data_IF_170811160090
#
_entry.id   IF_170811160090
#
_cell.length_a   1.000
_cell.length_b   1.000
_cell.length_c   1.000
_cell.angle_alpha   90.00
_cell.angle_beta   90.00
_cell.angle_gamma   90.00
#
_symmetry.space_group_name_H-M   'P 1'
#
loop_
_entity.id
_entity.type
_entity.pdbx_description
1 polymer ?
#
# COMPACT_ATOMS: atom_id res chain seq x y z
N UNK A 1 -24.27 -1.12 26.91
CA UNK A 1 -23.67 -2.09 26.84
C UNK A 1 -22.17 -2.56 25.95
N UNK A 2 -21.10 -2.72 26.70
CA UNK A 2 -19.70 -3.05 26.09
C UNK A 2 -20.23 -4.12 24.84
N UNK A 3 -19.76 -3.98 23.57
CA UNK A 3 -19.55 -4.58 22.53
C UNK A 3 -18.21 -5.38 22.70
N UNK A 4 -18.04 -6.37 22.65
CA UNK A 4 -16.80 -7.59 22.44
C UNK A 4 -16.63 -7.99 21.13
N UNK A 5 -15.22 -7.85 20.64
CA UNK A 5 -14.63 -8.17 19.36
C UNK A 5 -13.59 -9.35 19.38
N UNK A 6 -13.53 -10.58 17.81
CA UNK A 6 -12.34 -10.77 18.03
C UNK A 6 -11.90 -10.40 16.76
N UNK A 7 -10.68 -10.99 16.23
CA UNK A 7 -9.63 -10.93 15.66
C UNK A 7 -10.22 -12.05 14.41
N UNK A 8 -11.17 -11.81 12.99
CA UNK A 8 -11.24 -12.67 12.07
C UNK A 8 -10.31 -12.88 11.05
N UNK A 9 -9.67 -11.95 10.77
CA UNK A 9 -8.54 -12.10 9.88
C UNK A 9 -8.14 -11.49 9.82
N UNK A 10 -6.61 -11.16 9.46
CA UNK A 10 -5.29 -10.36 8.81
C UNK A 10 -4.12 -11.25 9.27
N UNK A 11 -2.80 -10.50 8.37
CA UNK A 11 -1.52 -10.93 8.07
C UNK A 11 -0.93 -11.68 9.66
N UNK A 12 -1.44 -11.06 10.48
CA UNK A 12 -0.56 -11.14 11.48
C UNK A 12 -1.45 -11.76 12.66
N UNK A 13 -2.38 -12.61 12.56
CA UNK A 13 -3.58 -13.57 13.32
C UNK A 13 -3.34 -14.75 14.10
N UNK A 14 -3.06 -13.79 15.69
CA UNK A 14 -2.86 -15.01 16.55
C UNK A 14 -4.12 -14.81 17.53
N UNK A 15 -4.70 -15.41 16.79
CA UNK A 15 -6.28 -15.96 17.67
C UNK A 15 -6.09 -16.36 19.40
N UNK A 16 -5.19 -16.88 19.71
CA UNK A 16 -4.62 -17.61 21.24
C UNK A 16 -4.31 -16.73 21.89
N UNK A 17 -3.68 -15.28 21.72
CA UNK A 17 -3.18 -14.40 22.53
C UNK A 17 -4.36 -13.18 22.59
N UNK A 18 -4.88 -13.10 21.41
CA UNK A 18 -6.08 -11.87 21.26
C UNK A 18 -6.99 -12.15 21.95
N UNK A 19 -7.61 -13.26 21.94
CA UNK A 19 -9.06 -13.90 22.77
C UNK A 19 -10.21 -12.72 22.02
N UNK A 20 -10.82 -12.29 23.13
CA UNK A 20 -12.13 -11.49 22.67
C UNK A 20 -11.99 -9.72 23.66
N UNK A 21 -12.24 -8.99 23.12
CA UNK A 21 -11.62 -7.59 23.30
C UNK A 21 -12.50 -6.68 23.33
N UNK A 22 -12.85 -5.74 24.35
CA UNK A 22 -13.73 -5.00 24.33
C UNK A 22 -13.30 -3.49 23.35
N UNK A 23 -14.18 -2.69 23.49
CA UNK A 23 -13.96 -1.61 22.20
C UNK A 23 -12.53 -1.05 22.37
N UNK A 24 -12.68 -0.31 23.52
CA UNK A 24 -11.14 0.24 24.49
C UNK A 24 -10.40 -0.39 24.29
N UNK A 25 -9.90 -1.82 24.92
CA UNK A 25 -8.69 -2.63 24.72
C UNK A 25 -8.70 -3.11 23.35
N UNK A 26 -9.20 -2.99 22.13
CA UNK A 26 -8.90 -3.32 21.16
C UNK A 26 -8.72 -1.94 20.43
N UNK A 27 -8.85 -0.62 20.56
CA UNK A 27 -8.16 0.50 19.67
C UNK A 27 -6.58 0.52 20.68
N UNK A 28 -6.75 0.17 21.91
CA UNK A 28 -5.27 0.40 22.92
C UNK A 28 -4.53 -0.55 22.19
N UNK A 29 -4.63 -2.10 21.92
CA UNK A 29 -4.36 -3.18 20.81
C UNK A 29 -3.68 -2.60 19.81
N UNK A 30 -4.90 -2.02 18.93
CA UNK A 30 -4.08 -1.62 17.71
C UNK A 30 -3.14 -0.53 17.33
N UNK A 31 -3.35 0.50 18.77
CA UNK A 31 -2.17 1.31 18.56
C UNK A 31 -1.01 1.37 18.92
N UNK A 32 -1.06 -0.18 20.05
CA UNK A 32 0.22 -0.59 19.83
C UNK A 32 0.66 -1.48 19.22
N UNK A 33 0.18 -2.55 18.28
CA UNK A 33 0.31 -2.71 17.07
C UNK A 33 1.23 -2.21 16.35
N UNK A 34 0.38 -1.25 16.35
CA UNK A 34 0.96 0.20 14.48
C UNK A 34 1.74 0.58 15.09
N UNK A 35 2.41 0.68 16.36
CA UNK A 35 3.45 1.63 17.02
C UNK A 35 4.89 0.66 17.29
N UNK A 36 4.62 -1.08 17.12
CA UNK A 36 5.94 -2.21 17.14
C UNK A 36 6.61 -2.21 16.48
N UNK A 37 7.59 -2.32 16.78
CA UNK A 37 8.80 -2.07 15.60
C UNK A 37 8.51 -3.12 14.37
N UNK A 38 7.66 -4.24 14.84
CA UNK A 38 7.42 -5.12 13.02
C UNK A 38 6.58 -4.25 12.20
N UNK A 39 5.68 -3.85 13.19
CA UNK A 39 4.71 -3.11 11.73
C UNK A 39 5.36 -1.94 11.11
N UNK A 40 6.04 -1.04 12.33
CA UNK A 40 6.34 0.08 11.38
C UNK A 40 7.53 -0.17 10.49
N UNK A 41 8.58 -1.68 11.02
CA UNK A 41 9.65 -2.10 9.46
C UNK A 41 9.26 -2.67 8.43
N UNK A 42 7.28 -3.04 8.66
CA UNK A 42 6.45 -3.75 7.23
C UNK A 42 6.25 -2.44 6.82
N UNK A 43 5.73 -1.34 7.16
CA UNK A 43 5.18 -0.48 6.46
C UNK A 43 6.92 0.30 5.76
N UNK A 44 7.60 0.40 6.50
CA UNK A 44 8.68 1.16 5.86
C UNK A 44 9.82 0.34 4.51
N UNK A 45 9.70 -1.33 4.91
CA UNK A 45 10.32 -2.33 3.88
C UNK A 45 8.77 -1.79 2.24
N UNK A 46 7.51 -1.56 2.79
CA UNK A 46 6.34 -1.32 1.51
C UNK A 46 6.87 0.19 0.51
N UNK A 47 7.33 0.71 1.63
CA UNK A 47 7.96 2.19 0.88
C UNK A 47 9.05 1.89 0.10
N UNK A 48 10.01 1.73 0.92
CA UNK A 48 11.20 1.14 0.00
C UNK A 48 10.81 0.57 -1.19
N UNK A 49 9.28 -0.53 -0.99
CA UNK A 49 9.66 -0.95 -2.48
C UNK A 49 8.66 -0.02 -3.75
N UNK A 50 8.21 1.04 -3.02
CA UNK A 50 7.49 2.05 -3.67
C UNK A 50 8.53 2.87 -4.66
N UNK A 51 9.77 3.14 -3.86
CA UNK A 51 11.09 4.06 -4.15
C UNK A 51 11.99 2.92 -5.08
N UNK A 52 12.25 1.62 -5.08
CA UNK A 52 12.48 1.21 -6.16
C UNK A 52 11.56 1.11 -7.55
N UNK A 53 10.69 1.12 -7.01
CA UNK A 53 9.71 1.14 -8.63
C UNK A 53 9.74 2.55 -9.46
N UNK A 54 9.89 3.19 -8.51
CA UNK A 54 10.18 4.85 -8.73
C UNK A 54 11.29 4.92 -9.90
N UNK A 55 12.43 4.24 -9.06
CA UNK A 55 13.31 4.50 -9.79
C UNK A 55 13.41 3.44 -11.28
N UNK A 56 13.06 2.60 -11.25
CA UNK A 56 12.81 1.73 -12.32
C UNK A 56 12.24 2.30 -13.27
N UNK A 57 10.64 3.36 -13.23
CA UNK A 57 10.44 3.99 -14.29
C UNK A 57 11.31 5.58 -14.42
N UNK A 58 11.85 6.24 -13.86
CA UNK A 58 12.98 7.22 -13.83
C UNK A 58 13.90 6.78 -14.46
N UNK A 59 14.58 5.42 -14.88
CA UNK A 59 15.55 4.71 -15.57
C UNK A 59 15.10 4.67 -16.82
N UNK A 60 13.89 4.14 -17.05
CA UNK A 60 13.15 3.80 -18.17
C UNK A 60 13.10 5.02 -19.13
N UNK A 61 12.45 5.92 -18.24
CA UNK A 61 12.29 7.27 -18.99
C UNK A 61 13.56 8.51 -19.35
N UNK A 62 14.69 7.49 -18.65
CA UNK A 62 16.18 7.72 -19.18
C UNK A 62 16.25 7.55 -20.78
N UNK A 63 16.33 5.94 -20.87
CA UNK A 63 16.36 5.76 -21.85
C UNK A 63 15.42 5.70 -23.36
N UNK A 64 14.10 6.15 -22.78
CA UNK A 64 13.53 6.61 -23.66
C UNK A 64 13.46 7.97 -24.35
N UNK A 65 14.74 9.20 -23.55
CA UNK A 65 14.63 10.46 -23.78
C UNK A 65 15.93 10.24 -24.98
N UNK A 66 16.39 9.23 -24.53
CA UNK A 66 17.78 8.94 -25.02
C UNK A 66 17.71 8.56 -26.56
N UNK A 67 16.38 7.63 -26.91
CA UNK A 67 16.01 7.32 -28.07
C UNK A 67 15.33 8.44 -28.87
N UNK A 68 14.78 9.21 -28.09
CA UNK A 68 14.30 10.78 -28.24
C UNK A 68 14.83 11.23 -29.03
N UNK A 69 16.05 11.54 -28.35
CA UNK A 69 16.96 12.68 -29.00
C UNK A 69 17.97 11.84 -30.35
N UNK A 70 17.72 10.24 -30.64
CA UNK A 70 18.26 10.02 -31.97
C UNK A 70 17.51 10.17 -32.78
N UNK A 71 16.24 10.63 -32.32
CA UNK A 71 14.86 10.96 -33.57
C UNK A 71 15.24 12.18 -33.89
N UNK A 72 16.60 13.30 -33.26
CA UNK A 72 16.30 14.77 -33.54
C UNK A 72 17.12 15.01 -34.93
N UNK A 73 18.47 14.77 -35.25
CA UNK A 73 19.02 15.32 -36.24
C UNK A 73 18.00 15.15 -37.60
N UNK A 74 17.28 13.18 -37.30
CA UNK A 74 16.08 13.11 -38.56
C UNK A 74 15.29 14.67 -38.67
N UNK A 75 14.32 14.57 -37.68
CA UNK A 75 13.65 15.77 -37.31
C UNK A 75 13.76 17.31 -38.64
N UNK A 76 15.02 17.29 -37.73
CA UNK A 76 15.77 18.30 -38.24
C UNK A 76 15.84 18.79 -39.24
N UNK A 77 16.28 17.93 -40.16
CA UNK A 77 16.45 17.87 -41.59
C UNK A 77 15.04 18.02 -42.22
N UNK A 78 13.87 17.94 -41.82
CA UNK A 78 12.55 18.35 -42.46
C UNK A 78 11.70 16.95 -43.10
N UNK A 79 11.22 17.29 -43.74
CA UNK A 79 10.57 16.57 -44.28
C UNK A 79 10.94 15.89 -45.66
N UNK A 80 12.40 16.61 -46.40
CA UNK A 80 12.74 16.61 -47.61
C UNK A 80 13.73 15.06 -47.11
N UNK A 81 13.75 14.50 -45.82
CA UNK A 81 14.16 13.39 -45.47
C UNK A 81 13.71 12.35 -45.43
N UNK A 82 14.00 10.73 -46.32
CA UNK A 82 13.20 9.61 -46.60
C UNK A 82 12.50 8.97 -45.08
N UNK A 83 12.97 9.19 -43.73
CA UNK A 83 12.76 8.44 -43.15
C UNK A 83 11.80 9.85 -42.05
N UNK A 84 11.79 10.83 -42.26
CA UNK A 84 11.09 12.14 -41.28
C UNK A 84 10.12 11.30 -40.77
N UNK A 85 8.78 11.07 -42.02
CA UNK A 85 7.82 10.16 -41.34
C UNK A 85 7.11 9.51 -40.43
N UNK A 86 8.39 8.64 -40.57
CA UNK A 86 8.47 7.21 -39.38
C UNK A 86 9.20 7.60 -38.56
N UNK A 87 10.41 8.21 -38.14
CA UNK A 87 10.65 8.88 -37.36
C UNK A 87 9.82 10.13 -36.41
N UNK A 88 8.77 10.38 -37.01
CA UNK A 88 8.11 11.11 -36.39
C UNK A 88 7.23 10.68 -35.89
N UNK A 89 6.34 9.68 -35.76
CA UNK A 89 5.43 8.54 -35.32
C UNK A 89 6.58 8.09 -34.18
N UNK A 90 7.30 7.15 -34.49
CA UNK A 90 8.34 6.82 -32.96
C UNK A 90 8.60 7.89 -31.80
N UNK A 91 9.05 9.27 -32.05
CA UNK A 91 9.76 10.37 -31.51
C UNK A 91 7.79 10.27 -30.70
N UNK A 92 6.64 10.67 -31.40
CA UNK A 92 5.36 11.10 -30.68
C UNK A 92 4.83 9.49 -29.78
N UNK A 93 5.51 8.30 -30.12
CA UNK A 93 5.06 7.22 -29.36
C UNK A 93 6.30 7.20 -27.92
N UNK A 94 7.17 7.81 -28.21
CA UNK A 94 8.56 8.28 -26.74
C UNK A 94 7.76 9.40 -26.10
N UNK A 95 7.40 10.51 -26.91
CA UNK A 95 6.69 11.43 -26.12
C UNK A 95 5.41 10.77 -24.98
N UNK A 96 4.84 10.07 -25.61
CA UNK A 96 3.65 9.76 -24.66
C UNK A 96 3.89 8.60 -23.86
N UNK A 97 5.51 7.49 -23.87
CA UNK A 97 5.83 6.94 -22.77
C UNK A 97 6.69 7.74 -21.60
N UNK A 98 7.08 8.95 -21.93
CA UNK A 98 7.60 9.83 -21.06
C UNK A 98 6.86 10.07 -20.40
N UNK A 99 5.67 10.81 -20.75
CA UNK A 99 4.72 11.47 -19.88
C UNK A 99 3.89 10.15 -19.27
N UNK A 100 3.49 9.02 -19.42
CA UNK A 100 3.17 7.84 -19.12
C UNK A 100 4.21 7.74 -17.60
N UNK A 101 5.36 7.44 -18.10
CA UNK A 101 6.33 7.40 -16.79
C UNK A 101 6.62 8.50 -15.79
N UNK A 102 5.85 9.92 -15.86
CA UNK A 102 5.87 10.90 -15.16
C UNK A 102 4.71 10.31 -14.42
N UNK A 103 3.63 9.91 -14.97
CA UNK A 103 2.40 9.95 -14.23
C UNK A 103 2.58 8.45 -13.59
N UNK A 104 3.21 7.70 -13.59
CA UNK A 104 3.80 6.54 -13.07
C UNK A 104 4.41 6.65 -11.66
N UNK A 105 5.72 7.55 -11.73
CA UNK A 105 6.05 8.10 -10.41
C UNK A 105 5.67 9.16 -9.64
N UNK A 106 4.76 9.91 -10.45
CA UNK A 106 3.73 10.78 -9.70
C UNK A 106 2.31 10.21 -8.78
N UNK A 107 2.35 9.19 -9.15
CA UNK A 107 1.01 8.19 -8.69
C UNK A 107 2.17 7.43 -7.02
N UNK A 108 3.01 6.99 -7.62
CA UNK A 108 4.09 6.37 -6.45
C UNK A 108 4.38 7.12 -5.31
N UNK A 109 5.21 8.62 -6.14
CA UNK A 109 5.36 9.56 -4.77
C UNK A 109 3.90 9.36 -3.87
N UNK A 110 2.64 9.78 -4.36
CA UNK A 110 1.72 10.13 -3.50
C UNK A 110 1.34 8.80 -2.71
N UNK A 111 1.41 7.30 -3.19
CA UNK A 111 1.60 6.36 -2.32
C UNK A 111 2.84 6.36 -1.11
N UNK A 112 3.49 6.83 -1.30
CA UNK A 112 4.35 7.07 -0.33
C UNK A 112 3.92 8.18 0.36
N UNK A 113 3.53 9.06 -0.17
CA UNK A 113 3.37 10.10 0.92
C UNK A 113 1.83 9.61 1.76
N UNK A 114 0.70 9.12 1.43
CA UNK A 114 -0.21 8.31 2.03
C UNK A 114 0.27 7.60 3.23
N UNK A 115 1.62 6.43 2.90
CA UNK A 115 2.02 5.48 3.91
C UNK A 115 3.01 6.56 4.68
N UNK A 116 3.45 7.35 4.91
CA UNK A 116 4.14 8.13 5.69
C UNK A 116 3.15 8.93 6.62
N UNK A 117 1.68 8.98 6.19
CA UNK A 117 0.74 9.56 7.18
C UNK A 117 -0.23 8.72 7.51
N UNK A 118 0.06 7.21 7.27
CA UNK A 118 -0.91 6.29 7.78
C UNK A 118 -1.15 6.21 9.48
N UNK A 119 -2.61 6.39 9.86
CA UNK A 119 -2.79 6.20 11.49
C UNK A 119 -2.83 4.67 11.42
N UNK A 120 -2.98 4.27 12.76
CA UNK A 120 -3.41 2.29 12.75
C UNK A 120 -4.88 2.16 12.45
N UNK A 121 -5.66 3.44 11.82
CA UNK A 121 -7.08 2.85 11.16
C UNK A 121 -6.57 2.58 10.05
N UNK A 122 -5.80 3.04 8.54
CA UNK A 122 -5.55 3.33 7.35
C UNK A 122 -4.40 1.93 7.42
N UNK A 123 -3.69 1.95 8.39
CA UNK A 123 -3.10 0.71 8.47
C UNK A 123 -3.63 -0.23 8.33
N UNK A 124 -4.63 -0.87 9.11
CA UNK A 124 -5.42 -1.91 9.62
C UNK A 124 -5.92 -1.73 8.06
N UNK A 125 -6.85 -1.31 7.74
CA UNK A 125 -7.58 -1.43 5.95
C UNK A 125 -6.98 -1.83 5.54
N UNK A 126 -5.49 -1.13 5.07
CA UNK A 126 -4.56 -1.68 4.16
C UNK A 126 -3.91 -3.16 4.55
N UNK A 127 -3.81 -3.86 5.62
CA UNK A 127 -3.40 -5.53 6.39
C UNK A 127 -4.22 -6.16 6.24
N UNK A 128 -5.95 -5.01 6.13
CA UNK A 128 -6.53 -6.05 5.84
C UNK A 128 -7.11 -6.97 7.12
N UNK A 129 -7.15 -6.50 8.27
CA UNK A 129 -7.67 -6.90 9.50
C UNK A 129 -8.59 -6.88 9.70
N UNK A 130 -9.42 -7.78 10.05
CA UNK A 130 -11.11 -7.52 10.65
C UNK A 130 -11.68 -8.01 11.59
N UNK A 131 -12.35 -7.67 12.59
CA UNK A 131 -12.71 -7.49 14.03
C UNK A 131 -13.80 -7.57 13.56
N UNK A 132 -14.71 -9.25 13.91
CA UNK A 132 -16.01 -9.14 14.32
C UNK A 132 -16.48 -8.99 15.90
N UNK A 133 -17.70 -7.68 16.04
CA UNK A 133 -18.62 -8.03 17.24
C UNK A 133 -19.10 -9.23 17.48
N UNK A 134 -19.52 -9.52 18.46
CA UNK A 134 -20.03 -10.77 19.57
C UNK A 134 -20.97 -10.57 20.19
N UNK A 135 -21.97 -11.07 19.90
CA UNK A 135 -23.31 -10.82 21.30
C UNK A 135 -22.76 -10.56 22.35
N UNK A 136 -23.12 -10.42 23.34
CA UNK A 136 -22.88 -10.22 24.64
C UNK A 136 -23.55 -11.11 25.58
N UNK A 137 -24.67 -11.50 24.91
CA UNK A 137 -25.84 -12.08 25.49
C UNK A 137 -25.63 -13.47 25.83
N UNK A 138 -24.78 -13.66 24.79
CA UNK A 138 -24.11 -15.15 24.76
C UNK A 138 -22.32 -15.37 25.71
N UNK A 139 -22.22 -14.46 25.79
CA UNK A 139 -20.88 -14.48 26.74
C UNK A 139 -21.06 -14.27 28.52
N UNK A 140 -20.85 -15.12 28.89
CA UNK A 140 -21.08 -14.95 30.19
C UNK A 140 -19.44 -14.99 30.90
N UNK A 141 -19.64 -13.92 31.46
CA UNK A 141 -18.86 -14.00 32.98
C UNK A 141 -17.60 -15.11 33.14
N UNK A 142 -16.25 -15.14 33.10
CA UNK A 142 -15.39 -16.08 33.88
C UNK A 142 -16.00 -17.08 34.71
N UNK A 143 -16.38 -16.58 35.77
CA UNK A 143 -16.39 -16.85 36.91
C UNK A 143 -17.83 -17.50 37.33
N UNK A 144 -19.11 -17.10 36.24
CA UNK A 144 -20.22 -17.80 36.38
C UNK A 144 -19.89 -18.98 35.85
N UNK A 145 -19.57 -19.15 34.89
CA UNK A 145 -19.04 -20.54 33.97
C UNK A 145 -18.43 -21.31 34.34
N UNK A 146 -17.25 -21.26 35.14
CA UNK A 146 -16.52 -21.87 36.33
C UNK A 146 -17.27 -22.48 37.85
N UNK A 147 -18.32 -21.73 37.88
CA UNK A 147 -18.97 -21.90 39.33
C UNK A 147 -20.18 -22.77 38.89
N UNK A 148 -20.92 -22.69 37.40
CA UNK A 148 -22.06 -23.51 36.92
C UNK A 148 -21.53 -24.59 36.03
N UNK A 149 -20.31 -24.45 35.20
CA UNK A 149 -20.24 -25.73 34.73
C UNK A 149 -19.18 -26.60 35.05
N UNK A 150 -18.46 -26.33 35.90
CA UNK A 150 -17.37 -26.99 37.02
C UNK A 150 -17.69 -27.24 38.36
N UNK A 151 -19.09 -27.33 38.72
CA UNK A 151 -19.57 -28.00 39.91
C UNK A 151 -20.91 -28.78 39.52
#
# INVERSE_FOLDING_TARGET
MERIYRLTYGPYYEEQELGYLTEDKLNDYLEELFNSALIQSSIRSHIETFKVQKMAYETQRHHIVQDMNKCLPILQDGKTNPKYKETKKEYRKYERAVIDCKWQMKKIDKLIEECNKWTATDWLHWADYNWEPIELNVVRPVNEMVSEDWM
#
